data_IF_089364516940
#
_entry.id   IF_089364516940
#
_cell.length_a   1.000
_cell.length_b   1.000
_cell.length_c   1.000
_cell.angle_alpha   90.00
_cell.angle_beta   90.00
_cell.angle_gamma   90.00
#
_symmetry.space_group_name_H-M   'P 1'
#
loop_
_entity.id
_entity.type
_entity.pdbx_description
1 polymer ?
#
# COMPACT_ATOMS: atom_id res chain seq x y z
N UNK A 1 -15.42 -19.97 -14.81
CA UNK A 1 -14.57 -21.09 -14.82
C UNK A 1 -13.53 -20.23 -13.70
N UNK A 2 -12.82 -19.55 -14.69
CA UNK A 2 -11.34 -19.18 -13.55
C UNK A 2 -11.82 -18.13 -12.77
N UNK A 3 -13.15 -17.27 -12.28
CA UNK A 3 -13.41 -16.82 -11.31
C UNK A 3 -14.36 -17.63 -9.91
N UNK A 4 -14.87 -18.74 -9.99
CA UNK A 4 -15.10 -19.73 -9.44
C UNK A 4 -13.70 -20.04 -8.72
N UNK A 5 -12.98 -20.82 -9.53
CA UNK A 5 -11.64 -21.45 -9.45
C UNK A 5 -11.06 -20.21 -8.11
N UNK A 6 -11.20 -19.31 -8.62
CA UNK A 6 -10.08 -18.06 -7.62
C UNK A 6 -11.08 -18.12 -5.99
N UNK A 7 -12.73 -18.42 -6.16
CA UNK A 7 -13.63 -18.04 -5.20
C UNK A 7 -13.30 -19.26 -4.21
N UNK A 8 -13.37 -20.50 -4.93
CA UNK A 8 -12.63 -21.43 -3.88
C UNK A 8 -11.51 -21.42 -3.16
N UNK A 9 -10.48 -21.21 -4.06
CA UNK A 9 -9.23 -20.97 -3.99
C UNK A 9 -9.15 -19.80 -2.31
N UNK A 10 -9.67 -18.73 -2.52
CA UNK A 10 -9.66 -18.05 -1.47
C UNK A 10 -10.51 -18.51 -0.46
N UNK A 11 -11.63 -19.59 -0.27
CA UNK A 11 -12.72 -19.88 0.72
C UNK A 11 -11.55 -20.91 1.44
N UNK A 12 -10.87 -21.77 0.71
CA UNK A 12 -9.43 -22.67 1.16
C UNK A 12 -8.67 -21.86 2.11
N UNK A 13 -7.99 -20.50 1.50
CA UNK A 13 -7.30 -19.78 2.06
C UNK A 13 -7.70 -19.87 3.77
N UNK A 14 -8.46 -18.87 3.41
CA UNK A 14 -9.19 -18.44 4.57
C UNK A 14 -9.36 -19.31 5.65
N UNK A 15 -9.51 -20.91 5.96
CA UNK A 15 -9.83 -21.94 6.61
C UNK A 15 -8.11 -22.54 7.14
N UNK A 16 -7.34 -22.04 6.17
CA UNK A 16 -5.85 -22.14 6.58
C UNK A 16 -5.48 -21.58 8.00
N UNK A 17 -4.65 -22.46 8.81
CA UNK A 17 -4.26 -21.47 10.05
C UNK A 17 -2.48 -20.93 9.33
N UNK A 18 -3.09 -19.82 9.16
CA UNK A 18 -1.42 -18.76 8.74
C UNK A 18 -1.12 -18.03 9.75
N UNK A 19 -0.12 -17.70 10.30
CA UNK A 19 0.36 -16.91 11.36
C UNK A 19 0.47 -15.40 10.42
N UNK A 20 0.89 -14.53 11.31
CA UNK A 20 0.51 -12.84 10.74
C UNK A 20 1.77 -12.57 9.69
N UNK A 21 2.80 -13.23 10.04
CA UNK A 21 3.93 -13.05 8.94
C UNK A 21 3.74 -13.69 7.75
N UNK A 22 3.01 -14.80 7.22
CA UNK A 22 2.50 -15.42 6.03
C UNK A 22 1.59 -14.55 5.74
N UNK A 23 0.36 -13.94 6.72
CA UNK A 23 -0.47 -13.07 6.16
C UNK A 23 0.02 -12.09 5.21
N UNK A 24 1.05 -11.38 6.25
CA UNK A 24 1.21 -10.52 5.36
C UNK A 24 2.29 -10.39 4.20
N UNK A 25 2.96 -11.42 4.18
CA UNK A 25 3.48 -12.19 2.60
C UNK A 25 2.36 -12.29 1.91
N UNK A 26 1.67 -12.68 1.58
CA UNK A 26 0.37 -12.95 0.43
C UNK A 26 -0.22 -11.79 0.10
N UNK A 27 -0.33 -10.82 1.34
CA UNK A 27 -0.98 -9.76 1.12
C UNK A 27 0.19 -8.52 0.62
N UNK A 28 1.41 -8.97 0.95
CA UNK A 28 2.42 -8.20 -0.15
C UNK A 28 2.48 -8.84 -1.19
N UNK A 29 2.33 -10.00 -1.77
CA UNK A 29 1.97 -10.52 -3.27
C UNK A 29 0.90 -10.02 -3.94
N UNK A 30 -0.40 -10.10 -3.25
CA UNK A 30 -1.45 -9.37 -4.08
C UNK A 30 -1.52 -8.28 -4.31
N UNK A 31 -0.55 -7.45 -3.37
CA UNK A 31 -0.78 -6.02 -3.87
C UNK A 31 0.26 -5.51 -4.96
N UNK A 32 1.38 -6.65 -4.98
CA UNK A 32 2.37 -6.49 -6.14
C UNK A 32 2.04 -6.60 -7.32
N UNK A 33 0.77 -8.22 -7.56
CA UNK A 33 -0.10 -8.24 -9.04
C UNK A 33 -1.07 -7.40 -9.23
N UNK A 34 -1.62 -6.59 -8.51
CA UNK A 34 -2.83 -5.87 -8.33
C UNK A 34 -2.19 -4.50 -9.01
N UNK A 35 -0.94 -3.92 -8.31
CA UNK A 35 0.03 -2.76 -9.39
C UNK A 35 0.34 -2.66 -10.34
N UNK A 36 0.75 -4.00 -11.10
CA UNK A 36 0.69 -4.26 -12.53
C UNK A 36 -0.68 -4.40 -13.05
N UNK A 37 -1.64 -4.67 -12.35
CA UNK A 37 -2.92 -5.10 -13.27
C UNK A 37 -3.54 -3.63 -13.27
N UNK A 38 -3.59 -2.62 -12.20
CA UNK A 38 -3.96 -1.00 -12.32
C UNK A 38 -3.23 -0.26 -13.17
N UNK A 39 -2.47 -0.72 -13.51
CA UNK A 39 -1.08 0.61 -14.16
C UNK A 39 -1.60 1.04 -15.92
N UNK A 40 -2.19 2.34 -15.92
CA UNK A 40 -2.65 2.64 -17.30
C UNK A 40 -1.35 2.70 -18.03
N UNK A 41 -1.82 2.45 -19.27
CA UNK A 41 -0.87 2.45 -20.59
C UNK A 41 0.17 3.37 -20.37
N UNK A 42 0.89 3.91 -20.40
CA UNK A 42 2.34 4.90 -20.91
C UNK A 42 1.43 6.01 -21.69
N UNK A 43 1.19 5.85 -23.08
CA UNK A 43 0.42 6.89 -23.39
C UNK A 43 -1.31 7.35 -22.55
N UNK A 44 -1.75 6.41 -22.58
CA UNK A 44 -2.74 7.12 -21.13
C UNK A 44 -2.19 8.02 -20.22
N UNK A 45 -0.98 7.71 -19.59
CA UNK A 45 -0.43 7.98 -18.11
C UNK A 45 -0.27 10.01 -18.59
N UNK A 46 0.00 9.63 -19.89
CA UNK A 46 0.96 11.53 -20.65
C UNK A 46 -0.57 11.82 -20.57
N UNK A 47 -1.23 11.70 -21.69
CA UNK A 47 -3.05 11.91 -21.63
C UNK A 47 -3.24 12.42 -20.76
N UNK A 48 -3.24 11.78 -19.43
CA UNK A 48 -3.91 12.66 -18.36
C UNK A 48 -2.72 13.80 -17.31
N UNK A 49 -1.65 13.13 -17.56
CA UNK A 49 -0.75 14.16 -16.76
C UNK A 49 -0.83 15.37 -17.51
N UNK A 50 -0.78 15.82 -19.20
CA UNK A 50 -1.10 17.03 -19.37
C UNK A 50 -2.58 17.40 -19.48
N UNK A 51 -3.40 17.04 -18.80
CA UNK A 51 -5.06 17.50 -19.30
C UNK A 51 -5.15 18.02 -16.78
N UNK A 52 -5.52 19.22 -16.56
CA UNK A 52 -6.09 20.14 -15.84
C UNK A 52 -6.87 19.26 -14.76
N UNK A 53 -7.71 18.19 -15.42
CA UNK A 53 -8.37 17.21 -14.63
C UNK A 53 -7.70 15.74 -14.37
N UNK A 54 -6.81 15.49 -15.00
CA UNK A 54 -6.20 14.44 -15.05
C UNK A 54 -6.40 13.13 -13.72
N UNK A 55 -6.46 13.72 -12.16
CA UNK A 55 -6.38 13.10 -11.25
C UNK A 55 -7.76 12.51 -11.44
N UNK A 56 -8.55 13.57 -11.45
CA UNK A 56 -10.08 12.71 -11.51
C UNK A 56 -10.20 11.72 -12.59
N UNK A 57 -9.71 11.81 -13.91
CA UNK A 57 -9.81 10.72 -14.72
C UNK A 57 -9.26 9.37 -14.48
N UNK A 58 -7.88 9.56 -13.90
CA UNK A 58 -7.12 8.86 -13.48
C UNK A 58 -8.51 7.78 -12.22
N UNK A 59 -8.89 8.45 -11.25
CA UNK A 59 -9.50 8.09 -10.22
C UNK A 59 -10.81 7.18 -10.76
N UNK A 60 -11.24 8.06 -12.12
CA UNK A 60 -12.64 7.11 -12.52
C UNK A 60 -12.04 6.00 -13.10
N UNK A 61 -10.75 5.90 -13.99
CA UNK A 61 -9.91 4.81 -14.74
C UNK A 61 -9.96 3.68 -13.31
N UNK A 62 -9.44 4.22 -12.26
CA UNK A 62 -9.11 2.97 -11.31
C UNK A 62 -10.48 2.52 -10.92
N UNK A 63 -11.48 2.91 -10.94
CA UNK A 63 -13.08 2.93 -9.85
C UNK A 63 -13.21 1.96 -11.06
N UNK A 64 -13.66 2.22 -12.37
CA UNK A 64 -13.93 1.36 -13.67
C UNK A 64 -13.59 -0.38 -13.25
N UNK A 65 -11.84 -0.33 -12.76
CA UNK A 65 -11.23 -1.53 -12.94
C UNK A 65 -11.16 -2.29 -12.02
N UNK A 66 -11.68 -1.95 -10.50
CA UNK A 66 -11.27 -2.20 -9.18
C UNK A 66 -13.20 -2.85 -8.69
N UNK A 67 -13.87 -1.27 -8.59
CA UNK A 67 -15.22 -1.34 -7.89
C UNK A 67 -15.34 0.15 -7.21
N UNK A 68 -16.18 1.20 -7.65
CA UNK A 68 -16.15 2.42 -7.23
C UNK A 68 -15.95 2.19 -5.76
N UNK A 69 -15.19 2.91 -4.91
CA UNK A 69 -14.79 3.36 -3.64
C UNK A 69 -14.47 2.14 -2.83
N UNK A 70 -13.75 1.29 -3.69
CA UNK A 70 -12.55 0.10 -3.49
C UNK A 70 -10.99 0.51 -2.69
N UNK A 71 -11.08 1.55 -3.69
CA UNK A 71 -10.10 2.32 -3.36
C UNK A 71 -10.00 3.59 -2.74
N UNK A 72 -9.42 3.55 -1.58
CA UNK A 72 -9.43 5.44 -1.04
C UNK A 72 -9.35 6.19 -1.72
N UNK A 73 -9.08 7.75 -1.60
CA UNK A 73 -8.57 9.17 -2.22
C UNK A 73 -6.84 9.17 -1.77
N UNK A 74 -6.64 8.50 -0.71
CA UNK A 74 -5.05 8.86 -0.44
C UNK A 74 -4.28 7.76 -1.36
N UNK A 75 -4.98 6.48 -1.32
CA UNK A 75 -4.44 5.55 -2.36
C UNK A 75 -4.52 5.70 -3.91
N UNK A 76 -5.31 6.20 -4.48
CA UNK A 76 -5.48 6.66 -5.60
C UNK A 76 -4.24 7.63 -5.83
N UNK A 77 -4.08 9.10 -5.22
CA UNK A 77 -3.50 9.99 -5.04
C UNK A 77 -1.91 9.60 -5.05
N UNK A 78 -1.80 8.36 -4.29
CA UNK A 78 -0.43 7.50 -4.20
C UNK A 78 0.09 6.73 -5.71
N UNK A 79 -0.93 6.08 -6.10
CA UNK A 79 -1.12 5.20 -7.28
C UNK A 79 -1.08 6.16 -8.51
N UNK A 80 -1.43 7.64 -8.39
CA UNK A 80 -1.37 8.82 -9.49
C UNK A 80 0.25 9.21 -9.40
N UNK A 81 0.62 9.35 -8.01
CA UNK A 81 1.86 9.80 -8.06
C UNK A 81 3.33 8.84 -8.54
N UNK A 82 2.63 7.67 -8.25
CA UNK A 82 3.48 6.92 -8.61
C UNK A 82 3.46 6.47 -10.57
N UNK A 83 2.38 6.14 -10.76
CA UNK A 83 2.58 6.02 -12.29
C UNK A 83 2.91 7.66 -13.28
N UNK A 84 2.85 8.29 -12.54
CA UNK A 84 2.84 10.09 -13.20
C UNK A 84 4.21 10.32 -12.98
N UNK A 85 5.28 10.38 -11.97
CA UNK A 85 6.02 9.95 -11.38
C UNK A 85 6.29 11.21 -10.95
N UNK A 86 5.32 11.57 -10.05
CA UNK A 86 5.17 12.86 -8.81
C UNK A 86 5.32 12.29 -7.90
N UNK A 87 5.82 11.83 -7.27
CA UNK A 87 6.31 11.16 -5.97
C UNK A 87 7.68 11.98 -5.35
N UNK A 88 7.34 12.84 -4.32
CA UNK A 88 8.04 13.55 -3.45
C UNK A 88 8.67 12.51 -2.27
N UNK A 89 10.52 12.31 -3.12
CA UNK A 89 10.95 11.86 -1.81
C UNK A 89 11.68 12.37 -1.07
N UNK A 90 10.36 12.37 -0.04
CA UNK A 90 10.89 13.98 1.25
C UNK A 90 10.35 12.46 2.73
N UNK A 91 12.03 12.44 2.82
CA UNK A 91 11.42 11.49 4.35
C UNK A 91 12.13 12.39 5.26
N UNK A 92 11.02 12.89 6.48
CA UNK A 92 11.60 14.04 7.52
C UNK A 92 12.08 12.46 8.33
N UNK A 93 13.17 12.06 8.85
CA UNK A 93 13.39 11.54 10.16
C UNK A 93 12.98 12.02 11.68
N UNK A 94 13.52 13.00 11.54
CA UNK A 94 12.75 13.74 12.87
C UNK A 94 11.73 13.42 13.22
N UNK A 95 10.40 13.51 12.13
CA UNK A 95 8.88 13.01 12.11
C UNK A 95 8.85 11.79 12.56
N UNK A 96 9.56 10.97 12.11
CA UNK A 96 9.62 9.69 12.52
C UNK A 96 10.06 9.01 13.67
N UNK A 97 10.90 10.23 14.16
CA UNK A 97 11.53 9.54 15.53
C UNK A 97 10.78 10.30 16.91
N UNK A 98 10.25 11.48 16.52
CA UNK A 98 9.12 11.99 17.42
C UNK A 98 8.19 10.77 17.27
N UNK A 99 7.50 10.81 16.16
CA UNK A 99 6.47 9.64 16.47
C UNK A 99 6.41 8.53 17.07
N UNK A 100 7.60 8.00 16.99
CA UNK A 100 8.06 6.60 17.43
C UNK A 100 7.84 6.48 19.36
N UNK A 101 8.85 7.92 19.41
CA UNK A 101 8.60 8.34 21.02
C UNK A 101 7.76 8.30 21.48
N UNK A 102 6.63 8.86 20.92
CA UNK A 102 5.49 9.41 21.47
C UNK A 102 4.63 8.10 21.40
N UNK A 103 4.92 6.71 20.63
CA UNK A 103 3.87 5.80 19.85
C UNK A 103 4.79 4.69 20.95
N UNK A 104 5.85 4.74 21.76
CA UNK A 104 6.93 3.46 22.42
C UNK A 104 6.12 2.11 22.88
N UNK A 105 4.65 2.91 23.34
CA UNK A 105 3.86 1.79 24.06
C UNK A 105 3.10 0.92 22.81
N UNK A 106 3.00 1.40 21.67
CA UNK A 106 2.57 0.38 20.64
C UNK A 106 3.29 -1.24 20.29
N UNK A 107 2.37 -1.91 19.72
CA UNK A 107 2.87 -3.13 19.02
C UNK A 107 2.95 -3.04 17.87
N UNK A 108 3.66 -4.26 17.35
CA UNK A 108 3.97 -4.07 15.94
C UNK A 108 2.38 -4.26 15.63
N UNK A 109 1.68 -3.84 14.13
CA UNK A 109 0.36 -4.00 13.50
C UNK A 109 0.63 -5.18 13.21
N UNK A 110 1.09 -6.02 12.92
CA UNK A 110 1.19 -7.26 12.40
C UNK A 110 1.25 -8.73 13.04
N UNK A 111 2.36 -8.07 14.34
CA UNK A 111 2.43 -9.30 15.11
C UNK A 111 2.62 -9.14 16.51
N UNK A 112 2.01 -8.30 17.01
CA UNK A 112 2.61 -8.07 18.38
C UNK A 112 3.49 -7.68 19.08
N UNK A 113 4.33 -8.00 18.27
CA UNK A 113 6.39 -7.80 18.85
C UNK A 113 6.50 -6.28 19.49
N UNK A 114 6.43 -6.32 20.83
CA UNK A 114 7.07 -5.01 21.10
C UNK A 114 8.24 -4.63 21.54
N UNK A 115 8.86 -5.67 20.48
CA UNK A 115 11.11 -5.72 20.22
C UNK A 115 11.33 -5.21 18.96
N UNK A 116 12.24 -4.08 18.96
CA UNK A 116 12.65 -4.02 17.34
C UNK A 116 11.92 -2.86 16.91
N UNK A 117 10.73 -2.04 17.25
CA UNK A 117 10.10 -1.23 16.66
C UNK A 117 10.48 -0.46 16.24
N UNK A 118 9.88 0.08 14.74
CA UNK A 118 9.87 1.30 13.71
C UNK A 118 9.04 1.97 13.08
N UNK A 119 9.10 2.89 12.69
CA UNK A 119 7.93 3.54 11.98
C UNK A 119 8.19 3.00 10.45
N UNK A 120 7.03 2.45 9.73
CA UNK A 120 6.28 2.25 8.34
C UNK A 120 5.63 3.26 7.81
N UNK A 121 5.53 3.37 6.89
CA UNK A 121 4.65 3.75 6.24
C UNK A 121 3.81 3.31 5.42
N UNK A 122 2.58 3.92 5.84
CA UNK A 122 1.36 2.36 5.39
C UNK A 122 1.36 2.49 4.05
N UNK A 123 1.22 3.83 3.20
CA UNK A 123 1.54 3.94 1.72
C UNK A 123 2.80 4.19 1.79
N UNK A 124 3.69 3.69 0.96
CA UNK A 124 5.48 4.03 1.13
C UNK A 124 5.59 5.49 0.19
N UNK A 125 6.74 5.98 0.52
CA UNK A 125 6.98 7.08 -0.12
C UNK A 125 7.24 7.06 -1.30
N UNK A 126 8.70 5.61 -1.38
CA UNK A 126 8.73 5.54 -2.41
C UNK A 126 7.68 5.68 -4.00
N UNK A 127 6.87 5.76 -3.76
CA UNK A 127 5.65 5.36 -4.59
C UNK A 127 4.62 6.47 -4.37
N UNK A 128 4.90 7.54 -3.53
CA UNK A 128 3.94 8.71 -3.56
C UNK A 128 2.87 8.65 -2.36
N UNK A 129 3.27 7.84 -1.26
CA UNK A 129 3.33 8.00 -0.23
C UNK A 129 3.07 9.34 0.37
N UNK A 130 2.94 10.13 1.24
CA UNK A 130 2.91 11.07 2.18
C UNK A 130 3.62 11.17 3.42
N UNK A 131 4.30 12.09 3.98
CA UNK A 131 5.65 11.88 5.20
C UNK A 131 4.50 12.41 6.45
N UNK A 132 3.35 11.93 6.63
CA UNK A 132 2.47 12.36 7.68
C UNK A 132 2.02 11.49 8.47
N UNK A 133 1.73 11.96 9.70
CA UNK A 133 1.44 10.66 11.10
C UNK A 133 0.13 10.20 10.51
N UNK A 134 -0.53 10.29 9.86
CA UNK A 134 -2.03 9.37 9.29
C UNK A 134 -1.26 8.10 8.39
N UNK A 135 -0.06 8.52 7.73
CA UNK A 135 0.38 7.16 6.83
C UNK A 135 1.48 6.86 7.38
N UNK A 136 1.54 6.89 8.84
CA UNK A 136 2.41 5.46 9.61
C UNK A 136 2.13 4.51 10.65
N UNK A 137 2.68 3.56 10.72
CA UNK A 137 2.56 2.73 11.35
C UNK A 137 3.57 2.19 12.45
N UNK A 138 3.20 1.93 13.34
CA UNK A 138 4.31 1.21 14.30
C UNK A 138 4.51 -0.48 13.76
N UNK A 139 5.57 -0.83 13.36
CA UNK A 139 5.99 -2.55 13.02
C UNK A 139 7.03 -2.75 13.81
N UNK A 140 7.34 -4.41 13.76
CA UNK A 140 8.95 -4.57 14.07
C UNK A 140 9.08 -4.90 13.00
N UNK A 141 11.47 -4.96 13.36
CA UNK A 141 11.76 -4.92 11.83
C UNK A 141 11.65 -6.04 11.13
N UNK A 142 11.40 -7.12 11.95
CA UNK A 142 11.04 -8.58 10.89
C UNK A 142 9.90 -8.32 9.87
N UNK A 143 8.91 -7.86 10.29
CA UNK A 143 7.29 -7.83 9.62
C UNK A 143 8.00 -6.36 8.61
N UNK A 144 8.77 -5.35 9.07
CA UNK A 144 9.17 -4.12 8.07
C UNK A 144 9.90 -5.16 6.98
N UNK A 145 10.83 -5.80 6.82
CA UNK A 145 11.77 -6.44 6.37
C UNK A 145 11.28 -7.79 5.12
N UNK A 146 9.88 -8.08 5.74
CA UNK A 146 8.95 -8.86 5.09
C UNK A 146 8.37 -7.69 4.29
N UNK A 147 7.53 -6.69 4.58
CA UNK A 147 6.70 -5.40 3.76
C UNK A 147 8.31 -4.58 2.66
N UNK A 148 9.08 -4.78 3.12
CA UNK A 148 9.87 -3.99 1.82
C UNK A 148 10.58 -4.68 0.64
N UNK A 149 10.66 -6.13 1.02
CA UNK A 149 10.98 -7.33 -0.37
C UNK A 149 10.75 -7.33 -1.51
N UNK A 150 9.26 -6.40 -1.66
CA UNK A 150 8.15 -6.50 -2.79
C UNK A 150 8.65 -4.86 -3.47
N UNK A 151 8.35 -4.44 -4.45
CA UNK A 151 8.39 -3.63 -5.22
C UNK A 151 7.75 -2.55 -4.80
N UNK A 152 6.42 -2.85 -3.81
CA UNK A 152 5.80 -1.82 -3.48
C UNK A 152 4.78 -2.16 -2.19
N UNK A 153 5.41 -1.91 -0.80
CA UNK A 153 4.41 -2.75 0.17
C UNK A 153 3.40 -1.42 0.17
N UNK A 154 2.91 -1.00 -0.99
CA UNK A 154 1.29 -0.06 -0.60
C UNK A 154 -0.05 -1.42 0.11
N UNK A 155 0.02 -1.09 1.22
CA UNK A 155 -1.63 -1.40 1.21
C UNK A 155 -2.47 -0.86 0.87
N UNK A 156 -3.18 -1.72 -0.22
CA UNK A 156 -3.88 -1.00 -1.36
C UNK A 156 -5.65 -0.86 -0.20
N UNK A 157 -5.71 -2.01 0.40
CA UNK A 157 -7.30 -1.80 1.56
C UNK A 157 -7.10 -1.00 2.69
N UNK A 158 -6.14 -0.53 3.32
CA UNK A 158 -5.94 -0.29 4.71
C UNK A 158 -5.79 1.27 4.35
N UNK A 159 -6.63 1.63 4.60
CA UNK A 159 -6.90 3.61 5.41
C UNK A 159 -7.86 3.72 6.44
#
# INVERSE_FOLDING_TARGET
MIKERILITIDAIIKMNFNSKELLKLECMINSVLLEELKPDSVEVRKMKNNSRGFKIFSNYLDNRTRPSILNINVKQALWNYYTGNYYRIRNRKNLEVYKEENKKLKCIFCSSTKNLEVDHIIPVAIGGKDVEENYNIICSDCNKIKSKRIAGIDMFKV
#
